data_IF_090740611331
#
_entry.id   IF_090740611331
#
_cell.length_a   1.000
_cell.length_b   1.000
_cell.length_c   1.000
_cell.angle_alpha   90.00
_cell.angle_beta   90.00
_cell.angle_gamma   90.00
#
_symmetry.space_group_name_H-M   'P 1'
#
loop_
_entity.id
_entity.type
_entity.pdbx_description
1 polymer ?
#
# COMPACT_ATOMS: atom_id res chain seq x y z
N UNK A 1 -18.23 -4.88 9.32
CA UNK A 1 -17.09 -4.02 9.73
C UNK A 1 -16.76 -5.63 10.57
N UNK A 2 -14.86 -5.39 9.98
CA UNK A 2 -14.02 -6.24 10.88
C UNK A 2 -13.80 -6.36 11.78
N UNK A 3 -13.08 -7.48 12.81
CA UNK A 3 -12.44 -6.75 13.71
C UNK A 3 -11.16 -6.34 14.12
N UNK A 4 -11.05 -5.95 14.82
CA UNK A 4 -9.63 -5.42 14.79
C UNK A 4 -8.41 -6.23 14.84
N UNK A 5 -8.69 -7.60 15.43
CA UNK A 5 -7.40 -8.37 15.01
C UNK A 5 -7.33 -9.14 12.93
N UNK A 6 -8.78 -8.97 12.90
CA UNK A 6 -8.89 -9.52 11.33
C UNK A 6 -7.94 -8.08 10.52
N UNK A 7 -8.53 -6.42 11.16
CA UNK A 7 -7.69 -5.51 10.02
C UNK A 7 -6.04 -5.70 10.60
N UNK A 8 -5.33 -6.49 11.70
CA UNK A 8 -4.22 -6.40 11.85
C UNK A 8 -3.50 -7.53 11.01
N UNK A 9 -4.24 -8.66 10.97
CA UNK A 9 -3.45 -9.82 10.25
C UNK A 9 -3.76 -9.65 8.68
N UNK A 10 -4.86 -8.94 8.30
CA UNK A 10 -4.60 -8.32 6.98
C UNK A 10 -3.84 -7.30 6.30
N UNK A 11 -3.27 -5.99 7.27
CA UNK A 11 -2.57 -5.28 7.24
C UNK A 11 -0.89 -5.82 7.10
N UNK A 12 -0.66 -7.03 7.74
CA UNK A 12 0.36 -8.29 7.81
C UNK A 12 0.57 -8.03 6.38
N UNK A 13 -0.26 -8.73 5.68
CA UNK A 13 -0.13 -8.91 4.25
C UNK A 13 -0.18 -8.10 3.38
N UNK A 14 -0.63 -6.76 3.58
CA UNK A 14 -0.34 -5.33 3.07
C UNK A 14 1.20 -4.90 3.07
N UNK A 15 1.47 -4.99 3.99
CA UNK A 15 3.03 -4.38 4.73
C UNK A 15 3.99 -5.55 3.90
N UNK A 16 3.45 -7.06 3.35
CA UNK A 16 4.78 -7.83 2.48
C UNK A 16 4.03 -7.56 1.25
N UNK A 17 3.14 -7.17 0.59
CA UNK A 17 3.12 -6.78 -0.52
C UNK A 17 3.57 -5.59 -0.71
N UNK A 18 3.65 -4.76 0.00
CA UNK A 18 4.47 -2.99 -0.27
C UNK A 18 6.24 -3.54 -0.23
N UNK A 19 6.54 -4.01 0.72
CA UNK A 19 8.36 -4.80 0.72
C UNK A 19 8.98 -5.20 -0.78
N UNK A 20 7.56 -6.07 -1.16
CA UNK A 20 7.72 -6.50 -2.62
C UNK A 20 7.70 -5.73 -3.52
N UNK A 21 6.91 -4.73 -3.41
CA UNK A 21 6.57 -3.66 -4.85
C UNK A 21 8.04 -2.65 -4.35
N UNK A 22 8.46 -2.25 -3.49
CA UNK A 22 9.62 -2.01 -3.13
C UNK A 22 10.85 -2.11 -3.51
N UNK A 23 11.05 -3.71 -3.09
CA UNK A 23 12.22 -4.15 -3.94
C UNK A 23 11.97 -4.34 -5.40
N UNK A 24 11.04 -4.29 -6.01
CA UNK A 24 10.44 -4.55 -7.71
C UNK A 24 11.21 -3.57 -8.11
N UNK A 25 10.46 -1.98 -7.96
CA UNK A 25 10.56 -1.01 -8.22
C UNK A 25 12.15 -0.11 -7.86
N UNK A 26 12.99 -1.19 -6.70
CA UNK A 26 14.24 -0.64 -6.82
C UNK A 26 15.24 -1.24 -7.76
N UNK A 27 14.69 -2.81 -7.57
CA UNK A 27 16.12 -3.85 -8.54
C UNK A 27 15.35 -3.39 -10.37
N UNK A 28 14.22 -3.00 -10.82
CA UNK A 28 13.76 -2.83 -11.93
C UNK A 28 14.58 -0.93 -12.52
N UNK A 29 15.35 -1.20 -13.42
CA UNK A 29 16.54 -0.19 -13.57
C UNK A 29 15.54 0.50 -15.21
N UNK A 30 13.86 0.48 -15.46
CA UNK A 30 13.20 0.91 -16.19
C UNK A 30 12.10 1.34 -15.55
N UNK A 31 11.88 1.31 -13.88
CA UNK A 31 11.28 1.83 -13.41
C UNK A 31 11.14 3.17 -13.21
N UNK A 32 9.89 3.99 -13.54
CA UNK A 32 9.73 5.49 -13.36
C UNK A 32 10.53 6.17 -12.14
N UNK A 33 10.75 6.82 -11.97
CA UNK A 33 11.53 7.39 -10.90
C UNK A 33 9.81 8.01 -9.48
N UNK A 34 8.98 8.28 -10.50
CA UNK A 34 7.95 8.73 -9.74
C UNK A 34 7.36 7.42 -8.95
N UNK A 35 7.30 6.73 -9.87
CA UNK A 35 6.57 5.04 -9.46
C UNK A 35 7.49 4.51 -8.17
N UNK A 36 8.67 4.26 -8.38
CA UNK A 36 9.58 4.31 -7.02
C UNK A 36 9.50 4.89 -6.31
N UNK A 37 9.56 6.27 -6.13
CA UNK A 37 9.42 7.20 -5.08
C UNK A 37 7.92 7.06 -4.01
N UNK A 38 7.07 7.32 -4.78
CA UNK A 38 5.63 6.66 -4.43
C UNK A 38 5.67 5.53 -3.62
N UNK A 39 6.21 4.48 -4.05
CA UNK A 39 6.26 3.43 -3.55
C UNK A 39 6.86 3.49 -2.17
N UNK A 40 8.36 4.07 -1.98
CA UNK A 40 9.19 3.98 -1.28
C UNK A 40 8.63 4.90 -0.14
N UNK A 41 7.83 6.17 -0.36
CA UNK A 41 6.82 6.85 0.38
C UNK A 41 5.51 6.12 1.20
N UNK A 42 4.92 5.24 0.47
CA UNK A 42 4.32 4.14 1.12
C UNK A 42 5.17 3.22 2.11
N UNK A 43 5.85 2.53 1.91
CA UNK A 43 6.75 1.60 2.39
C UNK A 43 7.52 2.41 4.08
N UNK A 44 7.62 3.57 3.58
CA UNK A 44 8.58 4.30 4.80
C UNK A 44 7.16 5.08 5.86
N UNK A 45 5.97 4.96 5.94
CA UNK A 45 5.01 5.18 6.53
C UNK A 45 4.27 3.81 7.17
N UNK A 46 4.71 2.66 6.59
CA UNK A 46 4.47 1.29 6.65
C UNK A 46 4.85 1.13 8.59
N UNK A 47 6.19 1.35 9.19
CA UNK A 47 6.22 1.37 10.53
C UNK A 47 5.26 2.59 11.59
N UNK A 48 5.05 3.42 10.66
CA UNK A 48 3.56 4.32 11.43
C UNK A 48 2.27 4.19 11.73
N UNK A 49 2.09 3.21 10.66
CA UNK A 49 1.10 2.56 10.32
C UNK A 49 0.79 1.40 11.36
N UNK A 50 1.84 0.10 11.30
CA UNK A 50 1.88 -0.81 12.26
C UNK A 50 1.97 -0.42 13.79
N UNK A 51 2.20 0.80 14.02
CA UNK A 51 2.05 1.31 15.85
C UNK A 51 0.70 1.65 15.79
N UNK A 52 -0.21 2.29 14.61
CA UNK A 52 -1.74 2.39 14.88
C UNK A 52 -2.08 0.98 15.10
N UNK A 53 -1.92 -0.14 14.11
CA UNK A 53 -3.01 -1.44 14.15
C UNK A 53 -2.42 -1.41 15.22
N UNK A 54 -1.30 -1.88 16.14
CA UNK A 54 -1.34 -2.06 17.90
C UNK A 54 -1.92 -1.82 18.50
N UNK A 55 -2.77 -0.31 18.04
CA UNK A 55 -3.46 0.16 19.26
C UNK A 55 -5.01 0.51 19.65
N UNK A 56 -5.15 -0.77 19.00
CA UNK A 56 -6.69 -0.95 19.24
C UNK A 56 -7.51 -0.33 18.81
N UNK A 57 -7.16 0.93 18.64
CA UNK A 57 -8.50 2.16 18.20
C UNK A 57 -8.86 1.71 16.78
N UNK A 58 -9.96 1.20 16.72
CA UNK A 58 -10.69 0.83 15.49
C UNK A 58 -10.78 2.22 14.59
N UNK A 59 -10.87 3.22 15.29
CA UNK A 59 -11.21 4.29 14.20
C UNK A 59 -9.90 5.08 14.03
N UNK A 60 -8.88 5.13 14.78
CA UNK A 60 -7.83 5.17 13.62
C UNK A 60 -7.07 4.12 12.84
N UNK A 61 -7.41 3.03 13.34
CA UNK A 61 -6.85 2.30 12.04
C UNK A 61 -7.51 2.31 10.66
N UNK A 62 -8.99 2.94 10.73
CA UNK A 62 -9.64 3.24 9.62
C UNK A 62 -9.26 4.20 8.86
N UNK A 63 -8.84 5.52 9.89
CA UNK A 63 -8.22 6.67 9.28
C UNK A 63 -6.68 6.09 8.73
N UNK A 64 -6.08 5.36 8.74
CA UNK A 64 -4.57 5.14 8.97
C UNK A 64 -4.98 4.26 7.28
N UNK A 65 -6.07 3.20 7.10
CA UNK A 65 -6.02 2.48 5.84
C UNK A 65 -6.29 3.33 4.95
N UNK A 66 -7.42 4.36 5.17
CA UNK A 66 -7.77 5.58 4.44
C UNK A 66 -6.60 5.90 3.66
N UNK A 67 -5.77 6.74 4.25
CA UNK A 67 -4.30 7.39 4.32
C UNK A 67 -3.74 6.61 2.95
N UNK A 68 -3.59 5.12 3.44
CA UNK A 68 -2.82 4.31 3.06
C UNK A 68 -3.28 4.00 1.29
N UNK A 69 -4.54 3.70 1.17
CA UNK A 69 -5.47 3.74 0.19
C UNK A 69 -5.03 4.53 -0.75
N UNK A 70 -5.43 6.21 -0.10
CA UNK A 70 -5.21 7.09 -1.00
C UNK A 70 -3.77 7.31 -1.69
N UNK A 71 -2.81 7.17 -1.18
CA UNK A 71 -1.31 6.84 -1.45
C UNK A 71 -1.35 5.86 -2.69
N UNK A 72 -1.89 4.72 -2.69
CA UNK A 72 -2.28 3.43 -3.44
C UNK A 72 -2.95 3.94 -5.04
N UNK A 73 -3.87 4.54 -4.61
CA UNK A 73 -4.52 4.75 -5.97
C UNK A 73 -3.67 5.98 -6.32
N UNK A 74 -2.74 7.30 -5.74
CA UNK A 74 -1.60 7.88 -6.44
C UNK A 74 -0.97 7.19 -7.30
N UNK A 75 -0.42 5.75 -6.77
CA UNK A 75 0.61 5.02 -7.02
C UNK A 75 -0.03 4.72 -8.42
N UNK A 76 -1.35 3.89 -8.32
CA UNK A 76 -1.91 3.32 -9.47
C UNK A 76 -2.35 4.75 -10.52
N UNK A 77 -2.64 5.28 -10.48
CA UNK A 77 -2.99 6.50 -11.23
C UNK A 77 -1.22 7.42 -12.07
N UNK A 78 -0.16 7.45 -11.61
CA UNK A 78 1.45 7.08 -11.92
C UNK A 78 1.62 6.55 -12.47
N UNK A 79 1.16 5.00 -12.42
CA UNK A 79 1.42 3.72 -13.02
C UNK A 79 0.57 3.45 -14.11
N UNK A 80 -0.16 4.65 -14.64
CA UNK A 80 -1.19 4.23 -15.75
C UNK A 80 -0.66 5.87 -16.67
N UNK A 81 0.07 6.65 -16.16
CA UNK A 81 0.74 7.97 -17.20
C UNK A 81 2.32 7.78 -17.61
N UNK A 82 3.27 7.01 -16.25
CA UNK A 82 4.16 6.92 -16.87
C UNK A 82 4.81 5.27 -17.61
N UNK A 83 3.68 4.53 -17.96
CA UNK A 83 3.91 3.54 -19.14
C UNK A 83 5.02 2.49 -18.35
N UNK A 84 5.39 1.84 -17.23
CA UNK A 84 6.49 1.46 -16.51
C UNK A 84 6.26 0.13 -17.26
N UNK A 85 7.40 -0.66 -17.18
CA UNK A 85 7.69 -2.23 -16.99
C UNK A 85 6.27 -3.08 -17.08
N UNK A 86 6.06 -4.07 -17.90
CA UNK A 86 4.95 -5.21 -17.12
C UNK A 86 4.91 -5.53 -15.39
N UNK A 87 6.07 -5.84 -14.98
CA UNK A 87 6.67 -6.37 -13.62
C UNK A 87 6.25 -4.86 -12.76
N UNK A 88 6.68 -3.85 -13.00
CA UNK A 88 6.04 -2.44 -11.59
C UNK A 88 4.87 -2.33 -11.84
N UNK A 89 4.37 -2.30 -13.26
CA UNK A 89 2.96 -2.23 -12.95
C UNK A 89 2.05 -3.34 -12.07
N UNK A 90 2.21 -4.71 -12.40
CA UNK A 90 1.82 -5.57 -12.04
C UNK A 90 1.90 -5.73 -10.39
N UNK A 91 2.79 -4.75 -9.47
CA UNK A 91 3.12 -4.70 -8.41
C UNK A 91 2.53 -3.63 -7.63
N UNK A 92 2.32 -2.30 -8.72
CA UNK A 92 1.74 -1.21 -8.29
C UNK A 92 0.08 -1.88 -8.28
N UNK A 93 -0.40 -2.16 -8.93
CA UNK A 93 -2.04 -2.71 -8.80
C UNK A 93 -2.01 -3.16 -8.12
N UNK A 94 -1.66 -4.45 -7.49
CA UNK A 94 -1.54 -5.67 -6.27
C UNK A 94 -1.56 -4.40 -5.39
N UNK A 95 -0.44 -3.54 -4.97
CA UNK A 95 -0.30 -2.88 -3.66
C UNK A 95 -1.75 -2.29 -3.40
N UNK A 96 -2.10 -1.09 -4.49
CA UNK A 96 -3.24 -0.30 -4.43
C UNK A 96 -4.72 -1.63 -4.43
N UNK A 97 -4.41 -3.13 -4.86
CA UNK A 97 -5.82 -3.61 -5.01
C UNK A 97 -5.82 -4.05 -3.51
N UNK A 98 -4.81 -4.60 -2.93
CA UNK A 98 -4.86 -4.80 -1.11
C UNK A 98 -5.64 -4.18 -0.10
N UNK A 99 -4.91 -2.60 -0.78
CA UNK A 99 -5.25 -1.95 0.29
C UNK A 99 -6.79 -0.87 0.08
N UNK A 100 -7.14 -0.87 -1.47
CA UNK A 100 -8.61 -0.89 -1.73
C UNK A 100 -9.78 -2.11 -0.85
N UNK A 101 -9.22 -3.46 -1.08
CA UNK A 101 -9.98 -4.13 -0.64
C UNK A 101 -10.05 -4.42 1.22
N UNK A 102 -8.97 -3.99 1.80
CA UNK A 102 -9.33 -4.14 3.16
C UNK A 102 -9.91 -2.52 3.52
N UNK A 103 -10.29 -1.38 2.38
CA UNK A 103 -10.76 -0.26 2.89
C UNK A 103 -12.19 -0.15 2.85
N UNK A 104 -12.38 -0.77 1.41
CA UNK A 104 -13.80 -1.66 1.32
C UNK A 104 -14.49 -2.60 2.12
N UNK A 105 -13.76 -3.17 2.80
CA UNK A 105 -14.83 -4.00 4.32
C UNK A 105 -14.78 -2.89 5.43
N UNK A 106 -13.76 -2.11 5.47
CA UNK A 106 -14.10 -1.39 6.63
C UNK A 106 -15.20 -0.37 6.65
N UNK A 107 -15.54 0.05 5.85
CA UNK A 107 -16.98 0.76 5.35
C UNK A 107 -17.76 -0.27 5.09
#
# INVERSE_FOLDING_TARGET
MLQTAEIQQRFSQIQQTINQAEEVTRNDQGAPSEIRDCIQKIAREMPNAQRVMQSNDQSRMVECIDKLEEMGDDAKRLCRSAQPSPQVASVVTRVHDVLSDLKHQLH
#
